data_IF_360988498002
#
_entry.id   IF_360988498002
#
_cell.length_a   1.000
_cell.length_b   1.000
_cell.length_c   1.000
_cell.angle_alpha   90.00
_cell.angle_beta   90.00
_cell.angle_gamma   90.00
#
_symmetry.space_group_name_H-M   'P 1'
#
loop_
_entity.id
_entity.type
_entity.pdbx_description
1 polymer ?
#
# COMPACT_ATOMS: atom_id res chain seq x y z
N UNK A 1 -7.15 -16.75 13.44
CA UNK A 1 -6.56 -16.84 12.29
C UNK A 1 -7.08 -16.48 10.99
N UNK A 2 -7.44 -15.66 10.48
CA UNK A 2 -8.59 -15.17 9.66
C UNK A 2 -7.67 -14.25 8.08
N UNK A 3 -8.27 -15.01 7.26
CA UNK A 3 -7.84 -14.38 5.38
C UNK A 3 -9.08 -13.42 5.27
N UNK A 4 -8.50 -12.21 4.98
CA UNK A 4 -9.80 -11.42 4.95
C UNK A 4 -9.91 -10.88 2.96
N UNK A 5 -10.65 -10.74 2.36
CA UNK A 5 -10.75 -10.48 1.02
C UNK A 5 -11.72 -9.14 1.15
N UNK A 6 -11.56 -8.52 0.32
CA UNK A 6 -12.62 -7.53 -0.24
C UNK A 6 -13.56 -7.62 -1.58
N UNK A 7 -14.62 -7.66 -1.76
CA UNK A 7 -15.30 -7.70 -3.18
C UNK A 7 -14.49 -6.46 -4.30
N UNK A 8 -14.42 -7.70 -5.56
CA UNK A 8 -14.03 -7.37 -6.56
C UNK A 8 -14.03 -5.67 -7.10
N UNK A 9 -13.46 -4.82 -6.58
CA UNK A 9 -14.19 -3.25 -6.58
C UNK A 9 -12.83 -2.55 -7.92
N UNK A 10 -12.10 -3.31 -7.35
CA UNK A 10 -10.62 -2.30 -8.27
C UNK A 10 -10.78 -2.55 -9.51
N UNK A 11 -10.00 -1.65 -10.42
CA UNK A 11 -9.76 -1.75 -11.98
C UNK A 11 -8.63 -1.60 -12.28
N UNK A 12 -8.92 -2.97 -13.12
CA UNK A 12 -6.93 -3.35 -13.29
C UNK A 12 -6.92 -3.71 -14.70
N UNK A 13 -5.96 -3.86 -15.65
CA UNK A 13 -5.35 -5.07 -17.05
C UNK A 13 -7.39 -4.86 -17.53
N UNK A 14 -8.77 -4.17 -17.63
CA UNK A 14 -9.50 -4.83 -18.16
C UNK A 14 -10.45 -5.69 -17.23
N UNK A 15 -10.29 -5.75 -16.06
CA UNK A 15 -11.07 -6.36 -15.16
C UNK A 15 -10.89 -5.73 -13.50
N UNK A 16 -12.12 -6.95 -12.49
CA UNK A 16 -12.43 -5.74 -11.33
C UNK A 16 -11.01 -7.00 -10.71
N UNK A 17 -10.73 -6.58 -9.81
CA UNK A 17 -9.83 -7.09 -8.16
C UNK A 17 -10.17 -7.13 -6.72
N UNK A 18 -9.86 -8.14 -6.10
CA UNK A 18 -9.87 -7.87 -4.79
C UNK A 18 -8.46 -8.28 -4.40
N UNK A 19 -8.61 -7.84 -3.10
CA UNK A 19 -6.92 -7.96 -2.11
C UNK A 19 -7.64 -8.59 -1.26
N UNK A 20 -6.61 -9.87 -1.16
CA UNK A 20 -6.41 -11.56 -0.26
C UNK A 20 -5.02 -10.18 1.25
N UNK A 21 -5.65 -10.75 1.92
CA UNK A 21 -4.77 -10.01 3.64
C UNK A 21 -4.54 -11.27 4.44
N UNK A 22 -4.06 -11.40 5.45
CA UNK A 22 -3.50 -11.86 6.67
C UNK A 22 -3.72 -10.81 7.83
N UNK A 23 -4.36 -11.13 8.84
CA UNK A 23 -4.22 -10.61 10.21
C UNK A 23 -3.08 -10.92 11.37
N UNK A 24 -2.36 -11.95 10.62
CA UNK A 24 -1.45 -12.76 11.47
C UNK A 24 0.11 -12.72 10.77
N UNK A 25 0.18 -13.16 9.58
CA UNK A 25 1.23 -13.59 9.02
C UNK A 25 1.31 -13.54 7.07
N UNK A 26 2.50 -13.55 6.83
CA UNK A 26 2.18 -13.84 5.62
C UNK A 26 2.53 -15.43 5.11
N UNK A 27 3.11 -15.92 5.78
CA UNK A 27 3.11 -17.70 5.62
C UNK A 27 2.11 -18.24 5.51
N UNK A 28 1.20 -18.06 6.10
CA UNK A 28 -0.30 -18.20 5.83
C UNK A 28 -0.91 -18.32 4.71
N UNK A 29 -0.62 -16.43 4.48
CA UNK A 29 -1.50 -16.00 3.45
C UNK A 29 -0.77 -16.60 1.81
N UNK A 30 0.65 -17.15 1.88
CA UNK A 30 1.20 -17.68 0.75
C UNK A 30 0.62 -18.99 0.92
N UNK A 31 0.55 -19.83 1.77
CA UNK A 31 0.16 -20.77 1.83
C UNK A 31 -1.37 -21.55 1.62
N UNK A 32 -2.44 -20.30 1.45
CA UNK A 32 -3.66 -20.71 1.55
C UNK A 32 -3.64 -20.33 -0.41
N UNK A 33 -2.71 -19.64 -0.75
CA UNK A 33 -2.60 -18.89 -2.08
C UNK A 33 -2.58 -20.06 -3.05
N UNK A 34 -1.03 -21.15 -2.57
CA UNK A 34 -0.75 -21.95 -2.67
C UNK A 34 -1.54 -23.14 -3.26
N UNK A 35 -2.53 -23.42 -2.04
CA UNK A 35 -3.68 -24.20 -2.00
C UNK A 35 -4.64 -24.14 -3.08
N UNK A 36 -5.01 -23.07 -3.61
CA UNK A 36 -6.02 -22.15 -4.56
C UNK A 36 -5.30 -22.59 -5.51
N UNK A 37 -3.78 -22.03 -5.59
CA UNK A 37 -3.34 -22.18 -7.33
C UNK A 37 -2.95 -20.65 -7.78
N UNK A 38 -3.42 -19.66 -6.48
CA UNK A 38 -2.71 -18.59 -6.93
C UNK A 38 -1.30 -18.29 -7.03
N UNK A 39 -1.01 -18.01 -8.01
CA UNK A 39 0.65 -17.64 -8.42
C UNK A 39 1.02 -16.66 -7.83
N UNK A 40 2.61 -17.31 -7.29
CA UNK A 40 3.07 -15.87 -6.36
C UNK A 40 3.06 -15.05 -6.83
N UNK A 41 3.35 -14.43 -8.06
CA UNK A 41 3.34 -12.85 -8.82
C UNK A 41 2.32 -12.00 -8.54
N UNK A 42 1.56 -12.74 -8.54
CA UNK A 42 0.04 -11.76 -7.52
C UNK A 42 0.41 -11.52 -6.49
N UNK A 43 1.15 -11.61 -5.19
CA UNK A 43 1.85 -11.10 -4.38
C UNK A 43 2.35 -9.50 -4.27
N UNK A 44 1.73 -8.46 -3.89
CA UNK A 44 1.77 -7.19 -4.04
C UNK A 44 2.58 -7.04 -2.44
N UNK A 45 3.31 -7.59 -1.90
CA UNK A 45 4.24 -6.96 -0.50
C UNK A 45 3.33 -7.17 0.34
N UNK A 46 1.90 -7.29 0.78
CA UNK A 46 1.76 -7.19 1.90
C UNK A 46 -0.09 -7.93 1.58
N UNK A 47 -0.21 -8.09 0.47
CA UNK A 47 -1.24 -9.34 0.18
C UNK A 47 -1.58 -9.67 -1.34
N UNK A 48 -2.28 -10.12 -1.63
CA UNK A 48 -2.51 -11.05 -2.89
C UNK A 48 -3.47 -10.19 -4.06
N UNK A 49 -3.58 -10.34 -5.31
CA UNK A 49 -4.11 -9.13 -5.97
C UNK A 49 -5.49 -10.50 -6.46
N UNK A 50 -6.49 -10.69 -6.60
CA UNK A 50 -7.32 -11.76 -6.87
C UNK A 50 -8.46 -11.45 -8.34
N UNK A 51 -8.04 -11.83 -9.14
CA UNK A 51 -9.15 -11.23 -9.84
C UNK A 51 -10.79 -11.60 -10.12
N UNK A 52 -11.62 -10.78 -10.35
CA UNK A 52 -13.10 -10.80 -9.95
C UNK A 52 -13.70 -12.21 -9.85
N UNK A 53 -13.45 -13.19 -10.98
CA UNK A 53 -13.72 -14.74 -11.44
C UNK A 53 -12.81 -15.59 -10.34
N UNK A 54 -12.09 -15.26 -9.62
CA UNK A 54 -11.72 -16.05 -8.51
C UNK A 54 -12.34 -15.83 -7.05
N UNK A 55 -12.91 -14.19 -6.99
CA UNK A 55 -13.25 -14.07 -5.81
C UNK A 55 -14.13 -15.15 -5.01
N UNK A 56 -15.45 -15.94 -5.88
CA UNK A 56 -16.45 -16.64 -5.45
C UNK A 56 -15.25 -18.17 -4.62
N UNK A 57 -14.29 -18.12 -5.59
CA UNK A 57 -13.66 -19.69 -4.93
C UNK A 57 -12.90 -19.39 -3.50
N UNK A 58 -12.21 -18.07 -3.41
CA UNK A 58 -11.51 -17.47 -2.38
C UNK A 58 -12.43 -17.34 -1.36
N UNK A 59 -13.68 -16.81 -0.99
CA UNK A 59 -14.62 -16.79 -0.13
C UNK A 59 -14.79 -18.38 0.11
N UNK A 60 -15.52 -19.27 -0.92
CA UNK A 60 -15.51 -20.46 -0.27
C UNK A 60 -14.40 -21.35 0.33
N UNK A 61 -13.24 -20.99 0.13
CA UNK A 61 -12.25 -21.50 0.88
C UNK A 61 -11.77 -21.28 2.36
N UNK A 62 -12.92 -20.39 2.82
CA UNK A 62 -13.36 -19.73 3.89
C UNK A 62 -12.49 -18.46 4.26
N UNK A 63 -12.01 -17.28 3.08
CA UNK A 63 -11.76 -16.14 3.71
C UNK A 63 -12.77 -15.46 3.54
N UNK A 64 -12.64 -14.51 4.62
CA UNK A 64 -13.56 -13.65 5.12
C UNK A 64 -13.79 -12.47 4.47
N UNK A 65 -15.29 -12.22 3.71
CA UNK A 65 -15.66 -11.19 2.94
C UNK A 65 -15.11 -9.38 3.89
N UNK A 66 -14.51 -8.69 3.64
CA UNK A 66 -15.09 -7.48 4.85
C UNK A 66 -14.46 -5.97 3.38
N UNK A 67 -14.74 -5.12 4.08
CA UNK A 67 -14.42 -3.76 2.89
C UNK A 67 -13.31 -3.87 2.73
N UNK A 68 -12.68 -2.47 1.66
CA UNK A 68 -11.68 -2.52 1.04
C UNK A 68 -10.88 -1.60 2.55
N UNK A 69 -11.66 -0.86 2.98
CA UNK A 69 -10.91 -0.09 4.19
C UNK A 69 -10.45 -1.05 5.11
N UNK A 70 -11.40 -2.15 5.49
CA UNK A 70 -11.05 -3.05 6.64
C UNK A 70 -9.80 -3.91 6.29
N UNK A 71 -9.61 -4.03 4.75
CA UNK A 71 -8.38 -4.53 4.77
C UNK A 71 -7.26 -4.04 4.88
N UNK A 72 -7.34 -2.44 4.74
CA UNK A 72 -6.22 -1.41 4.89
C UNK A 72 -6.30 -1.37 6.41
N UNK A 73 -7.21 -1.57 7.53
CA UNK A 73 -7.11 -1.28 9.37
C UNK A 73 -6.58 -2.91 9.69
N UNK A 74 -6.86 -4.32 9.04
CA UNK A 74 -6.08 -5.11 9.32
C UNK A 74 -5.12 -5.51 9.50
N UNK A 75 -4.35 -4.85 7.86
CA UNK A 75 -2.77 -4.91 7.25
C UNK A 75 -2.06 -3.81 8.94
N UNK A 76 -2.72 -2.80 8.94
CA UNK A 76 -2.29 -1.67 9.54
C UNK A 76 -1.87 -2.05 11.52
N UNK A 77 -3.30 -3.04 11.83
CA UNK A 77 -3.17 -3.60 13.09
C UNK A 77 -2.44 -4.63 13.08
N UNK A 78 -2.21 -5.52 12.37
CA UNK A 78 -1.29 -6.43 12.39
C UNK A 78 0.43 -6.34 12.43
N UNK A 79 0.37 -4.35 12.03
CA UNK A 79 2.21 -4.12 11.75
C UNK A 79 2.44 -5.12 10.12
N UNK A 80 1.51 -5.53 9.50
CA UNK A 80 1.82 -6.12 8.13
C UNK A 80 2.10 -4.78 7.21
N UNK A 81 1.28 -3.80 7.12
CA UNK A 81 1.53 -2.76 6.04
C UNK A 81 2.81 -2.85 5.21
N UNK A 82 2.83 -3.12 4.03
CA UNK A 82 3.84 -2.32 3.27
C UNK A 82 3.65 -1.86 2.01
N UNK A 83 3.88 0.00 2.38
CA UNK A 83 3.77 0.80 1.23
C UNK A 83 4.62 0.50 0.42
N UNK A 84 3.79 0.88 -0.60
CA UNK A 84 4.72 1.01 -2.16
C UNK A 84 6.27 2.85 -1.95
N UNK A 85 7.17 2.01 -1.53
CA UNK A 85 8.20 3.34 -1.28
C UNK A 85 8.10 4.30 -2.74
N UNK A 86 7.27 5.12 -2.81
CA UNK A 86 7.34 6.45 -4.11
C UNK A 86 8.77 6.09 -4.59
N UNK A 87 9.10 5.80 -5.70
CA UNK A 87 10.67 6.36 -6.31
C UNK A 87 10.05 7.47 -6.42
N UNK A 88 10.81 8.47 -6.14
CA UNK A 88 11.54 9.83 -5.48
C UNK A 88 11.47 10.07 -7.24
N UNK A 89 11.06 11.17 -7.86
CA UNK A 89 11.44 11.69 -8.91
C UNK A 89 12.84 11.90 -8.70
N UNK A 90 13.86 12.36 -10.01
CA UNK A 90 15.41 12.52 -9.72
C UNK A 90 15.12 13.87 -9.20
N UNK A 91 16.08 14.37 -8.16
CA UNK A 91 16.04 15.17 -6.95
C UNK A 91 16.06 16.51 -7.42
N UNK A 92 15.11 17.21 -6.74
CA UNK A 92 15.58 18.63 -6.65
C UNK A 92 15.14 18.26 -5.40
N UNK A 93 16.69 19.00 -4.93
CA UNK A 93 16.56 19.43 -3.27
C UNK A 93 15.72 20.97 -3.38
N UNK A 94 15.14 21.34 -2.24
CA UNK A 94 14.56 22.92 -2.19
C UNK A 94 15.63 23.16 -2.30
N UNK A 95 15.53 24.31 -3.29
CA UNK A 95 16.90 25.41 -3.26
C UNK A 95 16.00 26.29 -1.92
N UNK A 96 16.93 26.56 -1.46
CA UNK A 96 17.03 27.65 -0.27
C UNK A 96 17.22 29.00 -1.44
N UNK A 97 16.14 29.89 -1.65
CA UNK A 97 16.65 30.94 -2.69
C UNK A 97 16.94 31.70 -0.93
N UNK A 98 18.19 32.22 -1.42
CA UNK A 98 19.53 32.88 -0.62
C UNK A 98 20.21 34.14 -1.56
N UNK A 99 20.02 35.55 -1.20
CA UNK A 99 20.30 36.81 -2.08
C UNK A 99 19.28 36.93 -3.12
N UNK A 100 19.25 38.07 -3.22
CA UNK A 100 19.69 39.43 -3.23
C UNK A 100 18.82 40.80 -3.35
N UNK A 101 19.06 42.06 -2.78
CA UNK A 101 20.66 42.94 -2.13
C UNK A 101 19.93 43.64 -1.33
N UNK A 102 20.53 44.77 -0.60
CA UNK A 102 21.79 45.52 -0.77
C UNK A 102 22.18 46.06 0.57
N UNK A 103 23.71 46.23 1.05
CA UNK A 103 23.84 46.98 1.93
C UNK A 103 24.66 48.12 0.60
N UNK A 104 25.10 49.16 1.37
CA UNK A 104 25.43 50.13 2.38
C UNK A 104 24.92 51.24 2.64
N UNK A 105 24.83 51.78 4.26
CA UNK A 105 25.91 52.24 4.95
C UNK A 105 25.46 53.38 5.74
N UNK A 106 26.14 53.18 7.27
CA UNK A 106 26.72 54.36 7.96
C UNK A 106 26.01 55.72 8.14
N UNK A 107 25.38 55.91 9.29
CA UNK A 107 26.07 56.77 10.55
C UNK A 107 25.86 56.76 12.07
N UNK A 108 26.41 56.97 12.92
CA UNK A 108 26.34 56.74 14.23
C UNK A 108 26.05 58.00 15.22
N UNK A 109 25.73 57.79 16.27
CA UNK A 109 26.22 58.58 17.42
C UNK A 109 25.18 58.01 18.83
N UNK A 110 25.68 57.40 19.80
CA UNK A 110 25.69 58.32 21.32
C UNK A 110 25.77 59.52 21.64
N UNK A 111 25.26 60.08 22.70
CA UNK A 111 25.52 60.72 23.17
C UNK A 111 24.32 61.08 24.43
#
# INVERSE_FOLDING_TARGET
MTLYIDPPTWPGHGRLWSHLVSDVSYDELQAFADQLGVPRRAFERDHYDIPSHRYGEVVAAGAVEVSSREVVRLLHGAGLRRRKEARGPGGVRPVRAAGDAERPSRQPRNS
#
